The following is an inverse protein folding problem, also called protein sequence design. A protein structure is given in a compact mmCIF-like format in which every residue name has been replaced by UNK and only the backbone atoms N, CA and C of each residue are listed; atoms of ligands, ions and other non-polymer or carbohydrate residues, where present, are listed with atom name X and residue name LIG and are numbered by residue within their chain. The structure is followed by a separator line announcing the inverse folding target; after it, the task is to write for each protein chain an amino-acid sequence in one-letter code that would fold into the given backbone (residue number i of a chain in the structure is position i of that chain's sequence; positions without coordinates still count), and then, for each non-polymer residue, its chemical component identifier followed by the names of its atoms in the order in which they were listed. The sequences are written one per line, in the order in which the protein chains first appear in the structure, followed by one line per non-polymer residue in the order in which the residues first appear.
data_IF_685934173839
#
_entry.id   IF_685934173839
#
_cell.length_a   1.000
_cell.length_b   1.000
_cell.length_c   1.000
_cell.angle_alpha   90.00
_cell.angle_beta   90.00
_cell.angle_gamma   90.00
#
_symmetry.space_group_name_H-M   'P 1'
#
loop_
_entity.id
_entity.type
_entity.pdbx_description
1 polymer ?
#
# COMPACT_ATOMS: atom_id res chain seq x y z
N UNK A 1 11.90 -4.15 14.15
CA UNK A 1 12.47 -4.03 12.49
C UNK A 1 12.55 -3.02 11.82
N UNK A 2 14.31 -3.34 11.37
CA UNK A 2 14.45 -1.99 10.44
C UNK A 2 13.21 -1.87 9.96
N UNK A 3 12.82 -0.91 9.13
CA UNK A 3 12.09 -0.36 8.09
C UNK A 3 13.23 -0.16 7.05
N UNK A 4 13.08 -0.64 6.19
CA UNK A 4 14.06 -0.68 4.87
C UNK A 4 13.97 0.43 4.17
N UNK A 5 14.53 1.42 4.39
CA UNK A 5 14.96 3.15 3.79
C UNK A 5 15.15 2.68 2.18
N UNK A 6 14.27 3.31 1.19
CA UNK A 6 14.02 3.43 -0.11
C UNK A 6 13.84 4.39 -0.78
N UNK A 7 15.04 5.12 -1.48
CA UNK A 7 15.18 5.96 -2.28
C UNK A 7 14.31 6.55 -3.39
N UNK A 8 13.43 7.67 -3.03
CA UNK A 8 12.34 8.32 -3.65
C UNK A 8 12.67 9.63 -4.85
N UNK A 9 12.29 9.52 -5.90
CA UNK A 9 12.88 10.78 -6.63
C UNK A 9 11.90 12.02 -5.93
N UNK A 10 10.55 12.00 -5.35
CA UNK A 10 9.98 12.55 -4.81
C UNK A 10 9.43 12.34 -3.11
N UNK A 11 10.30 12.61 -2.64
CA UNK A 11 10.56 12.84 -1.07
C UNK A 11 11.05 14.05 0.07
N UNK A 12 10.10 14.81 0.04
CA UNK A 12 8.22 14.98 0.51
C UNK A 12 7.77 15.18 -0.68
N UNK A 13 6.81 14.92 -0.83
CA UNK A 13 5.55 14.72 -1.98
C UNK A 13 5.21 16.27 -1.93
N UNK A 14 4.64 16.73 -3.26
CA UNK A 14 4.59 18.17 -3.13
C UNK A 14 2.64 18.64 -2.23
N UNK A 15 3.31 18.91 -1.07
CA UNK A 15 1.81 19.17 0.18
C UNK A 15 0.58 19.75 -0.54
N UNK A 16 -0.71 19.30 -0.60
CA UNK A 16 -1.60 19.59 -0.59
C UNK A 16 -2.47 20.63 0.41
N UNK A 17 -1.90 21.46 -0.23
CA UNK A 17 -2.31 22.83 1.32
C UNK A 17 -3.93 23.24 0.99
N UNK A 18 -4.74 23.98 1.78
CA UNK A 18 -6.28 23.96 1.95
C UNK A 18 -7.05 22.83 0.91
N UNK A 19 -8.05 23.37 0.65
CA UNK A 19 -8.75 22.46 -0.46
C UNK A 19 -8.29 21.82 -1.57
N UNK A 20 -8.37 20.32 -1.54
CA UNK A 20 -7.74 19.46 -2.20
C UNK A 20 -8.54 19.97 -3.85
N UNK A 21 -7.65 20.27 -4.59
CA UNK A 21 -8.00 20.67 -6.13
C UNK A 21 -7.91 19.67 -7.60
N UNK A 22 -8.45 19.59 -8.34
CA UNK A 22 -7.87 18.27 -9.46
C UNK A 22 -6.50 18.29 -9.78
N UNK A 23 -5.97 19.76 -10.03
CA UNK A 23 -4.22 19.62 -10.20
C UNK A 23 -3.64 18.88 -9.50
N UNK A 24 -3.93 19.27 -8.36
CA UNK A 24 -3.20 19.32 -6.84
C UNK A 24 -2.92 17.75 -6.51
N UNK A 25 -4.16 17.16 -6.81
CA UNK A 25 -4.58 15.55 -6.63
C UNK A 25 -3.87 14.87 -7.89
N UNK A 26 -3.84 15.20 -9.22
CA UNK A 26 -3.12 14.71 -10.46
C UNK A 26 -1.54 14.55 -10.13
N UNK A 27 -0.91 15.87 -9.81
CA UNK A 27 0.50 16.57 -9.61
C UNK A 27 0.89 15.09 -8.78
N UNK A 28 0.13 14.94 -7.61
CA UNK A 28 0.83 14.21 -6.69
C UNK A 28 0.69 12.77 -6.92
N UNK A 29 -0.12 12.17 -7.38
CA UNK A 29 -0.86 11.20 -7.94
C UNK A 29 0.50 10.81 -9.17
N UNK A 30 1.17 11.57 -9.97
CA UNK A 30 2.40 11.55 -10.85
C UNK A 30 3.60 11.27 -10.18
N UNK A 31 3.76 12.41 -9.03
CA UNK A 31 5.24 11.64 -8.03
C UNK A 31 4.64 10.81 -7.23
N UNK A 32 3.71 10.17 -6.87
CA UNK A 32 3.28 8.74 -6.07
C UNK A 32 3.82 7.47 -6.99
N UNK A 33 3.34 7.59 -7.98
CA UNK A 33 3.85 7.00 -9.52
C UNK A 33 5.15 6.70 -9.40
N UNK A 34 5.89 7.63 -9.85
CA UNK A 34 7.70 7.93 -9.93
C UNK A 34 8.05 6.96 -9.11
N UNK A 35 7.87 7.51 -7.28
CA UNK A 35 8.14 6.81 -6.50
C UNK A 35 7.51 5.08 -6.16
N UNK A 36 6.82 4.89 -7.04
CA UNK A 36 6.31 3.49 -6.64
C UNK A 36 7.41 2.79 -8.04
N UNK A 37 7.33 3.56 -8.97
CA UNK A 37 8.36 3.14 -9.90
C UNK A 37 9.55 2.93 -9.73
N UNK A 38 10.47 3.67 -8.84
CA UNK A 38 11.83 3.60 -8.68
C UNK A 38 12.42 2.54 -7.38
N UNK A 39 11.21 2.07 -7.07
CA UNK A 39 11.35 1.11 -6.15
C UNK A 39 11.27 -0.84 -7.01
N UNK A 40 12.35 -1.62 -7.15
CA UNK A 40 12.53 -2.18 -8.76
C UNK A 40 11.76 -3.50 -8.24
N UNK A 41 11.02 -4.33 -8.51
CA UNK A 41 10.21 -5.55 -8.03
C UNK A 41 10.30 -6.69 -8.94
N UNK A 42 10.87 -8.08 -8.44
CA UNK A 42 10.72 -9.32 -9.30
C UNK A 42 9.94 -9.49 -9.50
N UNK A 43 8.26 -9.17 -9.03
CA UNK A 43 7.06 -9.63 -9.81
C UNK A 43 6.65 -8.68 -10.85
N UNK A 44 7.12 -7.49 -11.18
CA UNK A 44 6.90 -6.79 -12.48
C UNK A 44 7.96 -5.80 -13.03
N UNK A 45 7.55 -5.29 -14.43
CA UNK A 45 8.61 -4.82 -15.40
C UNK A 45 8.49 -3.18 -14.99
N UNK A 46 7.57 -2.63 -14.16
CA UNK A 46 7.56 -1.30 -13.75
C UNK A 46 7.44 -0.93 -12.05
N UNK A 47 8.77 -2.00 -11.43
CA UNK A 47 8.62 -2.23 -10.14
C UNK A 47 7.55 -2.23 -9.33
N UNK A 48 7.12 -1.53 -8.39
CA UNK A 48 5.98 -1.23 -7.22
C UNK A 48 4.83 -0.77 -7.72
N UNK A 49 5.08 -0.29 -9.15
CA UNK A 49 3.96 0.64 -9.61
C UNK A 49 2.27 0.29 -9.58
N UNK A 50 2.42 -1.44 -9.62
CA UNK A 50 0.81 -1.84 -9.38
C UNK A 50 0.11 -1.33 -7.97
N UNK A 51 0.68 -1.16 -7.36
CA UNK A 51 0.14 -0.84 -5.83
C UNK A 51 -0.37 0.72 -5.91
N UNK A 52 -0.03 1.18 -6.61
CA UNK A 52 -0.77 2.58 -6.69
C UNK A 52 -1.71 2.76 -8.28
N UNK A 53 -2.09 2.10 -8.83
CA UNK A 53 -3.20 1.86 -9.64
C UNK A 53 -3.98 0.46 -9.87
N UNK A 54 -5.11 0.46 -10.63
CA UNK A 54 -5.70 -1.00 -10.77
C UNK A 54 -4.88 -2.09 -11.45
N UNK A 55 -5.13 -3.00 -11.38
CA UNK A 55 -4.22 -4.31 -12.20
C UNK A 55 -4.64 -3.99 -13.58
N UNK A 56 -5.59 -4.12 -13.81
CA UNK A 56 -5.71 -3.46 -15.63
C UNK A 56 -5.05 -1.93 -15.94
N UNK A 57 -5.10 -1.29 -15.51
CA UNK A 57 -4.39 -0.21 -16.01
C UNK A 57 -2.56 -0.41 -15.74
N UNK A 58 -2.05 -1.52 -15.05
CA UNK A 58 -0.74 -1.86 -14.72
C UNK A 58 -0.33 -2.82 -16.05
N UNK A 59 -1.23 -3.86 -16.27
CA UNK A 59 -1.52 -4.59 -17.15
C UNK A 59 -1.37 -3.62 -18.83
N UNK A 60 -2.08 -2.90 -18.78
CA UNK A 60 -2.45 -2.25 -20.02
C UNK A 60 -1.03 -1.55 -20.16
N UNK A 61 0.20 -1.50 -19.43
CA UNK A 61 1.15 -0.40 -19.52
C UNK A 61 2.35 -1.59 -19.39
N UNK A 62 2.47 -2.38 -18.98
CA UNK A 62 3.62 -3.43 -18.44
C UNK A 62 3.74 -4.89 -19.45
N UNK A 63 2.38 -4.98 -20.16
CA UNK A 63 2.15 -6.28 -20.76
C UNK A 63 2.00 -7.52 -20.46
N UNK A 64 1.90 -7.41 -19.33
CA UNK A 64 1.89 -8.32 -17.83
C UNK A 64 1.14 -7.77 -16.50
N UNK A 65 0.13 -9.31 -16.49
CA UNK A 65 -0.13 -9.04 -14.97
C UNK A 65 0.73 -8.75 -13.57
N UNK A 66 0.68 -8.15 -12.90
CA UNK A 66 1.40 -8.07 -11.54
C UNK A 66 0.86 -8.82 -10.56
N UNK A 67 1.51 -9.85 -10.00
CA UNK A 67 1.56 -10.99 -9.22
C UNK A 67 2.07 -10.43 -8.12
N UNK A 68 1.51 -10.23 -6.83
CA UNK A 68 1.40 -9.41 -5.64
C UNK A 68 2.67 -10.93 -4.71
N UNK A 69 3.57 -10.69 -3.97
CA UNK A 69 4.09 -11.51 -3.68
C UNK A 69 3.65 -12.23 -2.33
N UNK A 70 3.14 -13.41 -2.52
CA UNK A 70 2.36 -14.32 -1.32
C UNK A 70 3.04 -14.37 -0.12
N UNK A 71 2.80 -14.29 0.81
CA UNK A 71 3.09 -14.51 2.11
C UNK A 71 3.60 -16.57 2.55
N UNK A 72 4.56 -16.86 1.93
CA UNK A 72 5.02 -18.62 1.92
C UNK A 72 5.15 -18.84 3.40
N UNK A 73 4.52 -19.65 3.68
CA UNK A 73 4.56 -20.92 5.01
C UNK A 73 5.62 -21.91 4.28
N UNK A 74 6.92 -21.73 5.81
CA UNK A 74 7.68 -22.40 5.58
C UNK A 74 7.51 -23.72 4.85
N UNK A 75 8.72 -24.24 3.82
CA UNK A 75 7.92 -26.09 3.62
C UNK A 75 8.36 -26.97 4.33
N UNK A 76 7.37 -28.12 4.95
CA UNK A 76 7.59 -28.93 5.32
C UNK A 76 8.75 -30.20 4.84
N UNK A 77 9.48 -30.74 5.21
CA UNK A 77 10.11 -31.27 4.66
C UNK A 77 10.22 -32.64 4.48
N UNK A 78 10.57 -32.76 3.14
CA UNK A 78 10.49 -34.48 3.21
C UNK A 78 11.32 -35.50 3.80
N UNK A 79 11.01 -36.55 4.39
CA UNK A 79 12.19 -37.43 5.20
C UNK A 79 13.39 -38.09 4.44
N UNK A 80 13.27 -38.00 3.16
CA UNK A 80 14.43 -38.37 1.95
C UNK A 80 14.91 -36.84 1.04
N UNK A 81 14.76 -35.89 1.73
CA UNK A 81 14.84 -34.69 1.53
C UNK A 81 16.91 -34.61 1.43
N UNK A 82 17.87 -34.68 0.15
CA UNK A 82 19.04 -34.25 0.43
C UNK A 82 19.57 -32.81 0.33
N UNK A 83 20.60 -32.99 1.30
CA UNK A 83 20.83 -31.31 1.99
C UNK A 83 20.80 -30.50 1.22
N UNK A 84 21.43 -30.68 -0.21
CA UNK A 84 21.05 -29.59 -1.46
C UNK A 84 19.77 -29.65 -1.75
N UNK A 85 18.70 -29.94 -1.84
CA UNK A 85 17.05 -29.51 -1.77
C UNK A 85 16.63 -29.18 -0.19
N UNK A 86 17.62 -29.30 0.46
CA UNK A 86 16.91 -28.73 1.75
C UNK A 86 17.30 -26.83 1.87
N UNK A 87 18.58 -26.82 1.28
CA UNK A 87 19.33 -25.47 0.79
C UNK A 87 18.82 -24.95 0.19
N UNK A 88 17.80 -25.15 -1.53
CA UNK A 88 17.10 -25.01 -2.19
C UNK A 88 16.14 -24.12 -1.77
N UNK A 89 15.50 -24.93 -0.97
CA UNK A 89 14.37 -24.83 -0.48
C UNK A 89 14.23 -24.15 0.62
N UNK A 90 15.18 -23.87 1.53
CA UNK A 90 15.87 -22.68 2.24
C UNK A 90 16.09 -21.34 1.63
N UNK A 91 16.33 -21.27 0.51
CA UNK A 91 16.85 -19.92 -0.31
C UNK A 91 15.41 -19.44 -0.83
N UNK A 92 14.59 -20.48 -1.71
CA UNK A 92 13.20 -20.01 -2.32
C UNK A 92 12.50 -19.31 -1.14
N UNK A 93 12.26 -20.00 -0.01
CA UNK A 93 11.46 -19.58 1.21
C UNK A 93 12.41 -18.16 1.76
N UNK A 94 13.51 -17.96 1.86
CA UNK A 94 14.18 -16.67 2.28
C UNK A 94 13.78 -15.45 1.36
N UNK A 95 14.09 -15.54 -0.13
CA UNK A 95 13.66 -15.02 -1.06
C UNK A 95 12.49 -14.23 -1.45
N UNK A 96 11.36 -15.15 -0.76
CA UNK A 96 9.77 -15.00 -0.97
C UNK A 96 9.69 -14.35 0.44
N UNK A 97 10.33 -14.39 1.57
CA UNK A 97 9.42 -13.80 2.48
C UNK A 97 10.52 -12.22 2.52
N UNK A 98 11.45 -11.93 1.94
CA UNK A 98 12.08 -11.00 1.52
C UNK A 98 11.71 -10.12 0.72
N UNK A 99 11.02 -10.80 -0.66
CA UNK A 99 10.19 -10.00 -1.47
C UNK A 99 9.00 -9.49 -1.00
N UNK A 100 7.97 -10.43 0.24
CA UNK A 100 7.19 -10.04 0.64
C UNK A 100 7.20 -8.87 1.94
N UNK A 101 8.21 -8.72 2.36
CA UNK A 101 8.41 -7.66 3.61
C UNK A 101 8.75 -6.64 2.36
N UNK A 102 9.17 -6.58 1.74
CA UNK A 102 9.73 -5.43 0.53
C UNK A 102 8.64 -5.00 0.20
N UNK A 103 7.49 -5.69 -0.24
CA UNK A 103 6.17 -5.09 -0.93
C UNK A 103 5.33 -4.37 -0.05
N UNK A 104 5.48 -4.86 1.56
CA UNK A 104 4.49 -4.07 2.79
C UNK A 104 5.43 -3.00 3.01
N UNK A 105 6.51 -3.22 2.97
CA UNK A 105 7.61 -1.99 3.40
C UNK A 105 7.58 -0.57 2.25
N UNK A 106 7.00 -1.09 1.07
CA UNK A 106 6.60 -0.01 -0.14
C UNK A 106 5.70 0.33 0.08
N UNK A 107 4.31 -0.30 0.33
CA UNK A 107 2.86 -0.17 0.69
C UNK A 107 3.02 0.55 1.77
N UNK A 108 3.62 0.92 3.21
CA UNK A 108 3.60 1.17 3.70
C UNK A 108 4.07 2.84 3.88
N UNK A 109 4.92 2.80 3.44
CA UNK A 109 5.94 4.11 3.06
C UNK A 109 5.37 5.40 1.80
N UNK A 110 4.82 4.31 0.85
CA UNK A 110 4.06 5.64 -0.09
C UNK A 110 2.76 5.94 0.75
N UNK A 111 2.05 4.44 1.63
CA UNK A 111 0.96 5.52 2.29
C UNK A 111 1.68 6.64 3.35
N UNK A 112 2.42 6.55 4.11
CA UNK A 112 3.01 7.76 4.82
C UNK A 112 2.96 8.67 4.34
N UNK A 113 3.44 8.75 2.75
CA UNK A 113 4.16 10.32 2.45
C UNK A 113 2.95 10.81 1.97
N UNK A 114 1.63 9.88 1.55
CA UNK A 114 0.35 10.59 1.31
C UNK A 114 -0.19 11.01 2.46
N UNK A 115 -0.23 10.82 3.34
CA UNK A 115 -0.77 11.04 4.72
C UNK A 115 0.62 12.27 5.50
N UNK A 116 1.37 12.40 5.15
CA UNK A 116 2.40 13.94 5.39
C UNK A 116 2.00 14.64 4.27
N UNK A 117 1.64 14.59 3.16
CA UNK A 117 1.52 15.52 2.02
C UNK A 117 0.11 16.19 1.92
N UNK A 118 -0.98 15.38 3.04
CA UNK A 118 -2.43 15.92 2.70
C UNK A 118 -2.86 16.41 4.26
N UNK A 119 -3.11 17.55 4.64
CA UNK A 119 -3.89 18.41 5.68
C UNK A 119 -4.97 16.72 6.43
N UNK A 120 -4.70 16.66 7.50
CA UNK A 120 -5.32 16.01 8.40
C UNK A 120 -6.58 15.71 8.53
N UNK A 121 -7.61 17.15 8.25
CA UNK A 121 -8.91 17.46 7.98
C UNK A 121 -9.46 16.46 7.01
N UNK A 122 -8.71 16.53 5.87
CA UNK A 122 -9.09 15.70 5.02
C UNK A 122 -9.05 14.59 4.60
N UNK A 123 -8.07 13.81 5.64
CA UNK A 123 -7.88 12.18 6.18
C UNK A 123 -8.51 11.76 6.67
N UNK A 124 -9.03 12.58 7.86
CA UNK A 124 -9.56 11.66 9.01
C UNK A 124 -11.16 11.20 8.70
N UNK A 125 -11.26 11.88 7.57
CA UNK A 125 -13.25 11.49 7.67
C UNK A 125 -13.45 10.52 7.26
N UNK A 126 -12.25 9.14 7.02
CA UNK A 126 -12.09 7.99 6.87
C UNK A 126 -12.16 7.03 7.99
N UNK A 127 -11.84 7.51 9.54
CA UNK A 127 -11.27 6.50 10.04
C UNK A 127 -12.48 6.65 11.72
N UNK A 128 -13.39 7.26 11.54
CA UNK A 128 -14.41 7.26 12.56
C UNK A 128 -15.66 6.51 12.09
N UNK A 129 -15.58 5.81 10.99
CA UNK A 129 -16.75 5.02 10.75
C UNK A 129 -17.02 3.34 10.43
N UNK A 130 -16.15 2.49 11.23
CA UNK A 130 -16.10 1.25 11.40
C UNK A 130 -16.95 1.08 12.96
N UNK A 131 -17.07 1.63 13.72
CA UNK A 131 -17.77 1.37 15.41
C UNK A 131 -18.90 2.30 14.89
N UNK A 132 -19.01 3.17 14.40
CA UNK A 132 -20.77 3.97 14.64
C UNK A 132 -21.64 3.71 13.90
N UNK A 133 -21.32 2.47 12.88
CA UNK A 133 -22.18 2.17 11.72
C UNK A 133 -22.48 0.88 11.97
N UNK A 134 -22.20 0.03 13.30
CA UNK A 134 -23.21 -0.94 13.68
C UNK A 134 -23.85 -0.91 15.22
N UNK A 135 -23.83 0.33 15.53
CA UNK A 135 -24.69 0.32 16.52
C UNK A 135 -26.26 1.25 16.63
N UNK A 136 -26.49 2.21 15.32
CA UNK A 136 -27.44 2.69 14.81
C UNK A 136 -28.43 2.15 14.10
N UNK A 137 -27.83 1.22 13.95
CA UNK A 137 -28.93 0.29 12.70
C UNK A 137 -29.50 -0.95 13.22
N UNK A 138 -29.68 -1.31 14.33
CA UNK A 138 -30.49 -2.28 15.11
C UNK A 138 -31.53 -2.62 15.79
N UNK A 139 -31.81 -1.44 16.53
CA UNK A 139 -32.74 -1.06 16.90
C UNK A 139 -33.01 0.22 17.81
N UNK A 140 -33.43 0.92 17.18
CA UNK A 140 -34.69 2.39 17.29
C UNK A 140 -34.88 3.25 16.49
N UNK A 141 -35.71 3.88 16.43
CA UNK A 141 -37.08 4.90 15.70
C UNK A 141 -35.81 6.28 15.78
N UNK A 142 -35.73 7.27 15.16
CA UNK A 142 -35.00 8.29 15.47
C UNK A 142 -34.06 8.92 15.50
N UNK A 143 -33.05 9.53 14.95
CA UNK A 143 -31.61 10.07 14.07
C UNK A 143 -32.14 11.66 14.39
N UNK A 144 -31.19 12.26 15.97
CA UNK A 144 -31.34 13.39 15.96
C UNK A 144 -30.27 14.22 14.99
N UNK A 145 -31.35 15.68 14.92
CA UNK A 145 -30.33 16.49 14.11
C UNK A 145 -28.71 17.08 14.51
N UNK A 146 -28.44 16.97 13.27
CA UNK A 146 -26.41 16.88 13.50
C UNK A 146 -27.07 19.08 13.65
N UNK A 147 -26.76 19.14 14.67
CA UNK A 147 -26.73 20.90 15.38
C UNK A 147 -25.19 21.16 15.03
N UNK A 148 -25.16 21.87 13.95
CA UNK A 148 -23.78 22.44 13.67
C UNK A 148 -23.63 23.81 14.19
N UNK A 149 -23.44 23.66 15.89
CA UNK A 149 -22.85 24.84 16.56
C UNK A 149 -21.69 25.53 16.36
N UNK A 150 -22.16 26.70 15.70
CA UNK A 150 -21.27 27.61 15.43
C UNK A 150 -20.25 28.28 16.91
N UNK A 151 -19.02 28.38 17.06
CA UNK A 151 -18.12 29.61 17.55
C UNK A 151 -16.91 29.00 17.31
#
# INVERSE_FOLDING_TARGET
MSVPTFIYPHDPLTPIIGRPTAPAIILMTKEIFANAKSVPSKYGSHGHLALVMTIADYTARAGQAYTAPTFLIRPTRVASATTAQINDANQDYTDAVSAYDKHISVQQNLKQQILNAVEPIFTKRRAGNRSALYCCCLNARVCPPLDYGSV
#
